data_IF_726325628486
#
_entry.id   IF_726325628486
#
_cell.length_a   1.000
_cell.length_b   1.000
_cell.length_c   1.000
_cell.angle_alpha   90.00
_cell.angle_beta   90.00
_cell.angle_gamma   90.00
#
_symmetry.space_group_name_H-M   'P 1'
#
loop_
_entity.id
_entity.type
_entity.pdbx_description
1 polymer ?
#
# COMPACT_ATOMS: atom_id res chain seq x y z
N UNK A 1 0.59 12.49 -13.11
CA UNK A 1 -0.74 11.75 -14.19
C UNK A 1 -0.25 10.53 -14.37
N UNK A 2 -0.43 9.31 -14.16
CA UNK A 2 -0.22 7.85 -14.47
C UNK A 2 -0.90 7.46 -15.34
N UNK A 3 -0.43 7.57 -17.00
CA UNK A 3 -1.28 7.07 -17.93
C UNK A 3 -1.61 5.71 -17.57
N UNK A 4 -2.62 4.96 -18.10
CA UNK A 4 -3.08 3.60 -17.79
C UNK A 4 -2.34 2.96 -18.93
N UNK A 5 -2.00 1.28 -18.39
CA UNK A 5 -0.91 0.45 -19.37
C UNK A 5 -1.60 0.18 -20.84
N UNK A 6 -2.88 0.18 -21.15
CA UNK A 6 -3.78 0.20 -22.37
C UNK A 6 -3.03 1.46 -23.56
N UNK A 7 -3.49 3.03 -22.42
CA UNK A 7 -3.00 4.09 -23.71
C UNK A 7 -1.30 3.67 -23.81
N UNK A 8 -0.31 3.27 -22.66
CA UNK A 8 1.12 3.19 -22.89
C UNK A 8 0.98 2.24 -24.25
N UNK A 9 0.40 0.70 -24.28
CA UNK A 9 0.64 -0.18 -24.85
C UNK A 9 0.17 0.40 -26.52
N UNK A 10 -0.80 0.96 -26.66
CA UNK A 10 -1.42 1.70 -27.94
C UNK A 10 -0.45 2.93 -28.59
N UNK A 11 -0.10 3.96 -27.84
CA UNK A 11 1.16 4.63 -28.10
C UNK A 11 2.08 3.82 -28.56
N UNK A 12 3.18 2.61 -28.19
CA UNK A 12 3.67 2.25 -28.68
C UNK A 12 3.31 1.35 -29.38
N UNK A 13 2.38 0.74 -30.09
CA UNK A 13 1.91 -0.10 -31.21
C UNK A 13 1.54 0.94 -32.59
N UNK A 14 0.61 2.35 -31.96
CA UNK A 14 1.15 3.28 -33.46
C UNK A 14 1.93 3.70 -34.12
N UNK A 15 3.10 3.95 -32.59
CA UNK A 15 4.90 4.38 -33.22
C UNK A 15 5.55 3.03 -34.40
N UNK A 16 5.21 2.10 -33.84
CA UNK A 16 5.47 0.81 -34.39
C UNK A 16 5.02 0.49 -35.59
N UNK A 17 3.76 1.07 -36.06
CA UNK A 17 3.05 0.65 -37.05
C UNK A 17 3.27 1.49 -38.03
N UNK A 18 3.50 3.09 -37.88
CA UNK A 18 3.69 3.75 -38.78
C UNK A 18 5.16 4.06 -38.85
N UNK A 19 5.81 3.57 -38.08
CA UNK A 19 7.34 3.92 -38.00
C UNK A 19 8.02 5.32 -37.42
N UNK A 20 7.27 5.33 -36.34
CA UNK A 20 7.51 6.92 -35.55
C UNK A 20 8.86 7.32 -35.13
N UNK A 21 9.36 8.37 -34.87
CA UNK A 21 10.64 8.96 -34.04
C UNK A 21 9.92 9.14 -32.38
N UNK A 22 10.42 8.69 -31.52
CA UNK A 22 9.78 9.19 -30.23
C UNK A 22 9.36 10.22 -30.12
N UNK A 23 10.10 11.24 -30.85
CA UNK A 23 9.25 12.66 -30.39
C UNK A 23 8.19 12.99 -31.57
N UNK A 24 7.65 12.27 -32.55
CA UNK A 24 7.18 12.73 -33.11
C UNK A 24 5.63 11.93 -32.64
N UNK A 25 5.74 10.49 -32.34
CA UNK A 25 5.33 9.90 -31.28
C UNK A 25 4.53 10.49 -29.92
N UNK A 26 5.79 11.17 -29.60
CA UNK A 26 5.03 12.22 -28.00
C UNK A 26 4.59 13.65 -28.56
N UNK A 27 4.78 14.38 -30.01
CA UNK A 27 4.35 15.47 -30.55
C UNK A 27 2.70 15.07 -30.81
N UNK A 28 2.35 13.89 -31.22
CA UNK A 28 0.91 13.40 -32.17
C UNK A 28 0.14 12.78 -30.95
N UNK A 29 0.70 12.26 -29.90
CA UNK A 29 0.11 11.83 -28.73
C UNK A 29 -0.01 13.18 -27.33
N UNK A 30 0.56 14.16 -27.64
CA UNK A 30 0.49 15.27 -26.84
C UNK A 30 0.97 15.11 -25.74
N UNK A 31 2.08 14.04 -25.54
CA UNK A 31 2.79 13.22 -24.46
C UNK A 31 4.44 14.00 -24.42
N UNK A 32 4.79 13.80 -23.20
CA UNK A 32 5.87 14.40 -23.27
C UNK A 32 7.33 12.91 -24.07
N UNK A 33 8.04 13.34 -24.12
CA UNK A 33 9.66 12.76 -25.17
C UNK A 33 10.19 11.85 -24.05
N UNK A 34 10.22 12.48 -22.37
CA UNK A 34 10.81 11.44 -21.51
C UNK A 34 9.71 10.21 -21.29
N UNK A 35 8.26 10.49 -21.27
CA UNK A 35 7.44 9.42 -20.96
C UNK A 35 7.15 8.30 -22.50
N UNK A 36 6.91 8.73 -23.07
CA UNK A 36 7.45 7.89 -24.59
C UNK A 36 9.00 6.79 -24.52
N UNK A 37 10.05 7.38 -23.70
CA UNK A 37 10.99 6.63 -23.75
C UNK A 37 10.58 5.87 -22.96
N UNK A 38 10.52 6.28 -21.77
CA UNK A 38 10.24 5.18 -20.25
C UNK A 38 9.39 4.06 -20.78
N UNK A 39 8.61 4.20 -21.50
CA UNK A 39 7.07 3.55 -22.26
C UNK A 39 7.81 2.48 -22.96
N UNK A 40 8.69 2.21 -23.95
CA UNK A 40 9.34 1.83 -24.60
C UNK A 40 10.89 0.50 -23.65
N UNK A 41 11.19 1.50 -22.65
CA UNK A 41 11.89 0.41 -21.95
C UNK A 41 10.86 -0.08 -20.73
N UNK A 42 9.75 0.15 -20.21
CA UNK A 42 8.80 -0.69 -19.27
C UNK A 42 7.72 0.48 -19.38
N UNK A 43 6.43 -0.58 -20.29
CA UNK A 43 5.31 0.21 -20.62
C UNK A 43 4.22 0.10 -19.51
N UNK A 44 4.41 -0.92 -18.28
CA UNK A 44 3.93 -1.26 -16.83
C UNK A 44 3.70 0.22 -15.94
N UNK A 45 3.19 0.50 -15.61
CA UNK A 45 2.90 1.56 -14.49
C UNK A 45 3.22 0.82 -13.49
N UNK A 46 3.53 1.12 -12.21
CA UNK A 46 4.29 1.38 -11.04
C UNK A 46 3.12 2.09 -10.37
N UNK A 47 2.26 1.40 -9.65
CA UNK A 47 0.90 1.82 -9.28
C UNK A 47 0.99 2.41 -7.81
N UNK A 48 1.44 1.60 -6.99
CA UNK A 48 2.35 1.77 -5.66
C UNK A 48 3.69 2.37 -5.63
N UNK A 49 4.03 2.86 -4.16
CA UNK A 49 5.29 3.29 -4.14
C UNK A 49 5.71 2.02 -2.72
N UNK A 50 6.58 1.40 -3.36
CA UNK A 50 6.87 0.19 -1.95
C UNK A 50 7.78 0.62 -1.11
N UNK A 51 7.68 1.70 0.21
CA UNK A 51 7.61 2.34 1.47
C UNK A 51 7.32 1.76 2.38
N UNK A 52 9.00 0.69 3.28
CA UNK A 52 8.75 0.20 4.64
C UNK A 52 7.89 1.58 5.40
N UNK A 53 7.50 1.19 6.79
CA UNK A 53 7.29 2.18 7.64
C UNK A 53 8.42 2.43 8.37
N UNK A 54 8.78 3.77 8.77
CA UNK A 54 10.38 4.40 9.08
C UNK A 54 10.34 4.52 10.41
N UNK A 55 8.81 4.56 10.88
CA UNK A 55 8.38 5.02 12.51
C UNK A 55 8.42 3.92 13.32
N UNK A 56 7.78 2.66 12.83
CA UNK A 56 7.41 1.78 13.88
C UNK A 56 7.65 0.33 13.63
N UNK A 57 8.74 -0.05 14.60
CA UNK A 57 9.21 -1.34 14.36
C UNK A 57 8.13 -2.52 14.57
N UNK A 58 7.75 -2.93 13.70
CA UNK A 58 7.24 -4.64 13.25
C UNK A 58 7.50 -5.07 14.22
N UNK A 59 8.83 -5.66 14.59
CA UNK A 59 8.47 -6.56 15.44
C UNK A 59 8.27 -6.47 16.68
N UNK A 60 8.47 -5.13 16.98
CA UNK A 60 8.29 -4.50 18.61
C UNK A 60 6.95 -4.46 18.76
N UNK A 61 5.88 -3.66 18.01
CA UNK A 61 4.72 -4.34 17.38
C UNK A 61 3.85 -5.69 17.48
N UNK A 62 4.37 -6.53 16.59
CA UNK A 62 3.69 -7.86 16.86
C UNK A 62 3.94 -8.94 18.02
N UNK A 63 4.89 -8.43 18.72
CA UNK A 63 5.43 -8.82 20.03
C UNK A 63 4.44 -8.34 21.38
N UNK A 64 4.04 -6.49 20.95
CA UNK A 64 2.92 -6.06 22.29
C UNK A 64 1.79 -6.92 21.62
N UNK A 65 1.22 -6.87 20.63
CA UNK A 65 -0.19 -7.64 19.76
C UNK A 65 -0.16 -9.45 20.81
N UNK A 66 0.92 -10.00 20.82
CA UNK A 66 1.01 -11.13 21.34
C UNK A 66 0.81 -10.96 22.56
N UNK A 67 1.33 -10.09 23.61
CA UNK A 67 1.71 -10.11 24.94
C UNK A 67 0.09 -9.44 25.63
N UNK A 68 -0.42 -7.81 24.96
CA UNK A 68 -1.38 -7.47 25.15
C UNK A 68 -2.61 -7.38 23.73
N UNK A 69 -3.24 -8.51 23.80
CA UNK A 69 -4.05 -8.82 22.29
C UNK A 69 -5.03 -8.11 22.34
N UNK A 70 -5.43 -7.53 23.85
CA UNK A 70 -6.70 -6.77 24.31
C UNK A 70 -5.91 -5.13 24.26
N UNK A 71 -5.05 -4.76 24.19
CA UNK A 71 -4.68 -3.47 24.03
C UNK A 71 -5.42 -2.14 23.35
N UNK A 72 -5.93 -1.70 23.61
CA UNK A 72 -6.02 0.07 22.82
C UNK A 72 -5.11 0.07 21.90
N UNK A 73 -5.38 1.29 20.46
CA UNK A 73 -4.58 1.41 19.83
C UNK A 73 -3.89 2.62 20.53
N UNK A 74 -4.36 3.30 21.38
CA UNK A 74 -3.87 4.56 22.53
C UNK A 74 -2.64 4.06 23.45
N UNK A 75 -2.85 2.32 24.03
CA UNK A 75 -2.13 2.08 25.03
C UNK A 75 -1.02 1.27 23.86
N UNK A 76 -0.35 0.88 22.90
CA UNK A 76 -0.10 0.36 22.61
C UNK A 76 1.20 1.62 21.74
N UNK A 77 0.41 2.36 21.86
CA UNK A 77 0.97 3.85 21.32
C UNK A 77 2.03 4.29 22.30
N UNK A 78 0.96 4.19 23.53
CA UNK A 78 2.42 5.00 24.62
C UNK A 78 3.37 4.19 24.99
N UNK A 79 2.93 2.73 24.78
CA UNK A 79 4.20 1.37 25.08
C UNK A 79 5.34 1.43 23.94
N UNK A 80 5.00 1.58 22.75
CA UNK A 80 6.08 2.20 21.82
C UNK A 80 6.22 3.33 21.43
N UNK A 81 6.11 4.53 21.97
CA UNK A 81 6.05 6.31 22.06
C UNK A 81 5.94 6.46 20.14
N UNK A 82 4.70 6.05 19.74
CA UNK A 82 4.36 6.20 18.33
C UNK A 82 2.89 7.22 18.17
N UNK A 83 2.33 7.24 17.26
CA UNK A 83 1.30 7.94 17.15
C UNK A 83 0.11 6.58 16.86
N UNK A 84 -0.90 7.17 17.99
CA UNK A 84 -1.87 6.00 17.79
C UNK A 84 -2.55 6.07 16.39
N UNK A 85 -2.93 6.94 15.64
CA UNK A 85 -2.99 6.50 14.10
C UNK A 85 -2.44 6.06 13.42
N UNK A 86 -0.68 6.13 13.82
CA UNK A 86 0.49 5.06 13.29
C UNK A 86 0.49 3.95 14.06
N UNK A 87 -0.19 3.30 14.75
CA UNK A 87 -0.04 1.93 15.30
C UNK A 87 -1.23 1.73 14.35
N UNK A 88 -2.51 2.01 14.21
CA UNK A 88 -3.66 1.60 13.10
C UNK A 88 -3.49 1.23 12.07
N UNK A 89 -2.19 2.17 11.16
CA UNK A 89 -1.60 2.13 9.90
C UNK A 89 -0.72 0.83 10.16
N UNK A 90 0.16 0.56 11.58
CA UNK A 90 0.69 -0.96 11.40
C UNK A 90 0.32 -1.69 11.32
N UNK A 91 -1.11 -2.02 12.41
CA UNK A 91 -1.71 -3.30 12.31
C UNK A 91 -2.49 -3.73 11.15
N UNK A 92 -2.87 -2.64 10.13
CA UNK A 92 -3.57 -2.89 8.77
C UNK A 92 -2.62 -3.48 8.19
N UNK A 93 -1.40 -3.01 7.98
CA UNK A 93 -0.07 -4.00 7.65
C UNK A 93 0.41 -5.10 7.64
N UNK A 94 -0.31 -5.22 9.10
CA UNK A 94 0.02 -7.09 9.22
C UNK A 94 -1.34 -7.69 9.13
N UNK A 95 -2.37 -7.13 8.66
CA UNK A 95 -3.50 -7.40 8.47
C UNK A 95 -4.02 -7.95 9.38
N UNK A 96 -4.11 -7.08 10.74
CA UNK A 96 -4.36 -7.85 11.91
C UNK A 96 -5.76 -6.05 12.44
N UNK A 97 -7.29 -6.76 11.95
CA UNK A 97 -8.43 -6.09 12.06
C UNK A 97 -8.95 -6.58 13.12
N UNK A 98 -9.65 -6.45 14.58
CA UNK A 98 -10.58 -6.63 15.14
C UNK A 98 -10.86 -5.01 15.82
N UNK A 99 -12.21 -5.17 15.70
CA UNK A 99 -13.28 -4.01 15.92
C UNK A 99 -13.28 -4.28 17.36
N UNK A 100 -13.35 -3.27 18.29
CA UNK A 100 -13.56 -3.59 19.68
C UNK A 100 -15.18 -2.51 19.92
N UNK A 101 -16.08 -3.08 20.22
CA UNK A 101 -17.10 -2.37 20.86
C UNK A 101 -17.13 -2.07 22.51
N UNK A 102 -17.80 -1.08 22.65
CA UNK A 102 -17.74 -0.34 23.90
C UNK A 102 -18.80 -1.04 25.21
N UNK A 103 -19.68 -1.33 23.94
CA UNK A 103 -20.90 -2.23 24.99
C UNK A 103 -20.43 -3.79 24.62
N UNK A 104 -20.68 -4.45 25.98
CA UNK A 104 -20.57 -6.03 25.95
C UNK A 104 -21.68 -6.37 24.67
N UNK A 105 -21.56 -7.35 24.06
CA UNK A 105 -22.36 -8.34 23.43
C UNK A 105 -23.15 -8.94 24.06
N UNK A 106 -24.31 -9.59 23.80
CA UNK A 106 -24.95 -10.25 24.76
C UNK A 106 -24.85 -12.03 24.92
N UNK A 107 -24.06 -11.95 23.21
CA UNK A 107 -22.91 -13.25 23.11
C UNK A 107 -21.91 -12.88 23.70
N UNK A 108 -21.38 -13.86 24.59
CA UNK A 108 -19.92 -13.45 24.92
C UNK A 108 -18.57 -13.52 23.92
N UNK A 109 -17.07 -13.25 24.48
CA UNK A 109 -16.43 -12.48 23.23
C UNK A 109 -15.95 -13.50 22.53
N UNK A 110 -16.38 -13.14 21.68
CA UNK A 110 -15.77 -13.87 19.83
C UNK A 110 -14.23 -14.33 19.92
N UNK A 111 -13.42 -13.35 19.99
CA UNK A 111 -11.99 -13.30 19.33
C UNK A 111 -11.07 -11.87 20.16
N UNK A 112 -9.98 -12.62 20.09
CA UNK A 112 -8.94 -11.09 20.53
C UNK A 112 -8.10 -10.87 19.07
N UNK A 113 -7.05 -9.66 19.44
CA UNK A 113 -6.38 -9.88 18.52
C UNK A 113 -5.53 -10.48 18.04
N UNK A 114 -5.08 -11.39 16.99
CA UNK A 114 -3.86 -12.34 16.77
C UNK A 114 -3.43 -11.74 15.34
N UNK A 115 -2.21 -12.43 15.39
CA UNK A 115 -1.49 -12.42 14.48
C UNK A 115 -2.13 -13.63 13.27
N UNK A 116 -2.32 -13.24 11.81
CA UNK A 116 -2.58 -14.18 10.78
C UNK A 116 -1.48 -15.13 10.88
N UNK A 117 -2.12 -16.51 11.08
CA UNK A 117 -1.33 -17.80 10.95
C UNK A 117 -0.71 -18.24 12.23
N UNK A 118 -1.04 -17.61 13.45
CA UNK A 118 -0.58 -17.99 14.92
C UNK A 118 -2.64 -19.04 15.23
N UNK A 119 -2.30 -20.46 14.39
CA UNK A 119 -3.82 -20.96 15.16
C UNK A 119 -3.16 -22.55 15.29
#
# INVERSE_FOLDING_TARGET
MTYPISFRRKVLSVREKEGLTIAQTAARFCVGIASVTRWVKNPVPKESRNKPATKIDMAALAHDVREFPDAYQAERARRLGVSEKGIGHALRRMHISYKKNTAAPQSGRRQTAHLPGSD
#
